data_IF_424426317624
#
_entry.id   IF_424426317624
#
_cell.length_a   1.000
_cell.length_b   1.000
_cell.length_c   1.000
_cell.angle_alpha   90.00
_cell.angle_beta   90.00
_cell.angle_gamma   90.00
#
_symmetry.space_group_name_H-M   'P 1'
#
loop_
_entity.id
_entity.type
_entity.pdbx_description
1 polymer ?
#
# COMPACT_ATOMS: atom_id res chain seq x y z
N UNK A 1 39.23 -0.79 -16.99
CA UNK A 1 37.95 -1.54 -17.92
C UNK A 1 36.80 -2.13 -16.67
N UNK A 2 36.00 -1.72 -16.11
CA UNK A 2 35.04 -1.80 -15.09
C UNK A 2 34.56 -2.64 -16.12
N UNK A 3 34.07 -4.21 -15.80
CA UNK A 3 33.44 -4.70 -16.19
C UNK A 3 32.33 -4.90 -15.24
N UNK A 4 31.15 -4.66 -15.15
CA UNK A 4 29.83 -4.81 -14.69
C UNK A 4 29.71 -6.04 -14.62
N UNK A 5 29.98 -6.98 -13.66
CA UNK A 5 29.26 -8.04 -13.45
C UNK A 5 28.10 -8.51 -13.65
N UNK A 6 27.63 -8.74 -14.74
CA UNK A 6 26.01 -8.74 -14.87
C UNK A 6 25.77 -10.24 -13.80
N UNK A 7 25.02 -9.67 -12.93
CA UNK A 7 24.79 -11.15 -12.03
C UNK A 7 23.44 -11.24 -12.97
N UNK A 8 23.18 -12.64 -13.22
CA UNK A 8 21.69 -12.78 -13.96
C UNK A 8 20.90 -13.40 -12.06
N UNK A 9 20.48 -12.54 -11.55
CA UNK A 9 19.68 -13.21 -10.46
C UNK A 9 18.56 -13.34 -10.53
N UNK A 10 18.01 -14.59 -10.44
CA UNK A 10 17.25 -15.23 -10.63
C UNK A 10 16.81 -15.32 -8.75
N UNK A 11 14.99 -14.53 -9.09
CA UNK A 11 14.19 -14.50 -7.63
C UNK A 11 12.96 -14.86 -7.42
N UNK A 12 12.62 -15.45 -6.41
CA UNK A 12 10.78 -15.51 -6.55
C UNK A 12 10.26 -14.26 -5.65
N UNK A 13 9.05 -13.90 -5.73
CA UNK A 13 8.47 -13.19 -4.11
C UNK A 13 7.70 -13.87 -3.47
N UNK A 14 8.38 -14.32 -2.59
CA UNK A 14 7.59 -14.84 -1.07
C UNK A 14 6.53 -13.77 -0.22
N UNK A 15 5.19 -13.80 -1.12
CA UNK A 15 4.29 -13.22 -0.15
C UNK A 15 3.26 -14.46 1.18
N UNK A 16 2.78 -13.85 2.33
CA UNK A 16 2.24 -14.79 3.28
C UNK A 16 1.45 -15.46 2.54
N UNK A 17 1.29 -16.53 3.28
CA UNK A 17 0.10 -17.88 2.89
C UNK A 17 -1.22 -17.66 3.10
N UNK A 18 -1.62 -16.46 4.00
CA UNK A 18 -2.41 -16.18 4.56
C UNK A 18 -3.03 -15.12 4.41
N UNK A 19 -4.31 -14.38 4.28
CA UNK A 19 -4.53 -12.97 4.41
C UNK A 19 -3.59 -12.06 5.16
N UNK A 20 -3.59 -10.59 4.96
CA UNK A 20 -3.91 -10.02 5.79
C UNK A 20 -4.57 -9.06 6.70
N UNK A 21 -5.04 -9.19 7.39
CA UNK A 21 -5.83 -8.31 7.99
C UNK A 21 -5.37 -6.78 8.59
N UNK A 22 -6.17 -5.97 8.16
CA UNK A 22 -6.50 -4.39 9.04
C UNK A 22 -7.89 -3.94 9.87
N UNK A 23 -7.35 -3.09 10.57
CA UNK A 23 -8.26 -2.41 11.13
C UNK A 23 -8.53 -1.22 10.56
N UNK A 24 -9.82 -0.66 10.61
CA UNK A 24 -9.99 0.71 9.79
C UNK A 24 -9.23 1.68 10.15
N UNK A 25 -8.42 3.06 9.78
CA UNK A 25 -7.80 3.92 10.05
C UNK A 25 -6.39 3.71 10.96
N UNK A 26 -6.07 2.32 10.55
CA UNK A 26 -4.79 1.78 11.40
C UNK A 26 -3.44 1.98 10.05
N UNK A 27 -2.25 1.77 10.13
CA UNK A 27 -1.36 1.46 9.34
C UNK A 27 -1.49 -0.41 9.20
N UNK A 28 -1.06 -1.13 7.87
CA UNK A 28 -0.55 -2.03 7.43
C UNK A 28 0.58 -2.30 6.45
N UNK A 29 1.04 -3.38 6.82
CA UNK A 29 2.20 -4.03 6.15
C UNK A 29 1.98 -4.98 4.61
N UNK A 30 1.48 -4.98 3.98
CA UNK A 30 2.10 -5.86 2.77
C UNK A 30 3.34 -6.91 2.51
N UNK A 31 3.17 -7.79 3.32
CA UNK A 31 4.67 -8.30 3.73
C UNK A 31 4.74 -9.25 2.16
N UNK A 32 6.04 -8.92 1.65
CA UNK A 32 6.66 -9.57 0.01
C UNK A 32 8.15 -9.34 0.31
N UNK A 33 8.77 -10.63 0.28
CA UNK A 33 10.29 -10.62 -0.07
C UNK A 33 10.70 -11.42 -0.76
N UNK A 34 12.17 -10.85 -1.46
CA UNK A 34 12.90 -11.94 -2.76
C UNK A 34 13.54 -13.29 -1.91
N UNK A 35 12.89 -14.12 -2.53
CA UNK A 35 13.73 -15.84 -2.45
C UNK A 35 14.59 -16.11 -3.57
N UNK A 36 16.03 -16.13 -3.24
CA UNK A 36 16.92 -15.96 -2.10
C UNK A 36 17.10 -14.82 -1.72
N UNK A 37 17.45 -14.14 -0.51
CA UNK A 37 17.89 -12.86 -0.30
C UNK A 37 18.84 -12.24 -1.08
N UNK A 38 18.10 -11.14 -1.91
CA UNK A 38 19.07 -10.44 -2.87
C UNK A 38 18.54 -8.76 -2.52
N UNK A 39 19.38 -7.75 -2.55
CA UNK A 39 19.22 -6.42 -2.98
C UNK A 39 18.41 -5.93 -3.99
N UNK A 40 16.84 -5.37 -3.77
CA UNK A 40 15.93 -4.85 -4.66
C UNK A 40 16.14 -3.72 -4.90
N UNK A 41 17.63 -2.53 -4.43
CA UNK A 41 17.18 -1.74 -4.65
C UNK A 41 17.64 -1.13 -6.41
N UNK A 42 18.72 -1.89 -6.58
CA UNK A 42 18.31 -1.65 -8.35
C UNK A 42 17.24 -2.12 -9.36
N UNK A 43 16.03 -2.95 -8.62
CA UNK A 43 15.18 -3.00 -9.03
C UNK A 43 13.86 -2.50 -9.23
N UNK A 44 12.88 -2.78 -10.09
CA UNK A 44 11.52 -1.73 -10.35
C UNK A 44 10.88 -2.57 -9.29
N UNK A 45 10.42 -1.96 -8.55
CA UNK A 45 9.48 -2.87 -7.23
C UNK A 45 7.72 -1.90 -7.96
N UNK A 46 6.80 -2.89 -7.82
CA UNK A 46 5.81 -2.66 -8.64
C UNK A 46 4.53 -2.79 -7.66
N UNK A 47 3.79 -2.15 -7.17
CA UNK A 47 2.28 -2.58 -6.23
C UNK A 47 1.50 -1.93 -7.23
N UNK A 48 0.37 -3.07 -7.40
CA UNK A 48 -0.74 -2.79 -8.37
C UNK A 48 -2.11 -3.46 -7.97
N UNK A 49 -3.40 -3.23 -8.08
CA UNK A 49 -4.47 -4.10 -8.09
C UNK A 49 -4.82 -4.46 -9.40
N UNK A 50 -5.71 -3.74 -10.33
CA UNK A 50 -6.45 -4.34 -11.58
C UNK A 50 -5.32 -3.57 -12.63
N UNK A 51 -5.08 -2.64 -12.65
CA UNK A 51 -4.08 -1.64 -13.33
C UNK A 51 -2.90 -1.67 -13.25
N UNK A 52 -2.07 -2.05 -14.24
CA UNK A 52 -0.34 -1.55 -13.99
C UNK A 52 -0.32 -0.60 -14.25
N UNK A 53 -0.99 0.17 -14.94
CA UNK A 53 -0.62 1.66 -15.51
C UNK A 53 -0.69 2.89 -14.46
N UNK A 54 -1.60 2.38 -13.88
CA UNK A 54 -2.12 3.32 -12.42
C UNK A 54 -2.04 2.33 -10.92
N UNK A 55 -0.32 2.46 -10.48
CA UNK A 55 -0.04 1.54 -9.67
C UNK A 55 -0.42 2.08 -8.35
N UNK A 56 -0.32 1.10 -7.30
CA UNK A 56 -0.58 1.73 -5.73
C UNK A 56 0.61 2.24 -5.70
N UNK A 57 1.99 1.76 -5.58
CA UNK A 57 3.47 2.15 -5.41
C UNK A 57 4.16 1.67 -6.54
N UNK A 58 5.18 2.83 -7.01
CA UNK A 58 6.04 2.28 -7.71
C UNK A 58 7.17 2.89 -7.60
N UNK A 59 8.00 1.77 -7.30
CA UNK A 59 9.57 1.99 -7.08
C UNK A 59 10.52 2.20 -8.35
N UNK A 60 11.08 3.10 -8.84
CA UNK A 60 11.81 2.63 -9.99
C UNK A 60 12.93 3.54 -10.21
N UNK A 61 13.86 3.34 -10.78
CA UNK A 61 15.59 4.00 -10.51
C UNK A 61 15.57 5.02 -9.29
N UNK A 62 15.77 4.19 -8.33
CA UNK A 62 16.16 4.76 -6.67
C UNK A 62 15.37 5.11 -6.10
N UNK A 63 13.67 5.45 -6.57
CA UNK A 63 12.81 6.37 -6.00
C UNK A 63 11.34 5.99 -6.13
N UNK A 64 10.66 6.22 -5.58
CA UNK A 64 9.38 6.35 -5.69
C UNK A 64 8.69 7.36 -6.78
N UNK A 65 8.05 7.26 -7.34
CA UNK A 65 7.00 7.57 -8.59
C UNK A 65 6.09 8.26 -8.13
N UNK A 66 5.69 9.51 -7.34
CA UNK A 66 4.15 9.67 -6.87
C UNK A 66 3.34 10.15 -8.11
N UNK A 67 4.24 10.21 -9.24
CA UNK A 67 3.18 10.81 -10.14
C UNK A 67 1.97 9.84 -10.95
N UNK A 68 3.06 8.77 -10.97
CA UNK A 68 2.41 7.26 -11.61
C UNK A 68 0.84 6.39 -11.00
N UNK A 69 0.87 6.95 -9.81
CA UNK A 69 0.51 6.32 -8.19
C UNK A 69 -0.91 6.76 -8.45
N UNK A 70 -1.77 5.83 -8.60
CA UNK A 70 -3.44 6.05 -7.69
C UNK A 70 -3.90 7.46 -6.95
N UNK A 71 -4.50 8.50 -7.41
CA UNK A 71 -4.77 9.23 -6.60
C UNK A 71 -5.23 8.57 -4.70
N UNK A 72 -5.96 7.85 -4.52
CA UNK A 72 -6.64 7.21 -3.36
C UNK A 72 -5.18 6.94 -2.58
N UNK A 73 -4.23 6.23 -3.16
CA UNK A 73 -3.21 5.95 -2.30
C UNK A 73 -1.73 6.99 -2.24
N UNK A 74 -1.84 7.83 -2.99
CA UNK A 74 -0.01 8.86 -2.99
C UNK A 74 -0.63 9.41 -1.58
N UNK A 75 0.94 9.41 -0.87
CA UNK A 75 0.87 10.25 0.30
C UNK A 75 0.40 8.81 1.57
N UNK A 76 -0.22 7.70 1.28
CA UNK A 76 -0.16 7.28 2.31
C UNK A 76 0.52 5.51 1.80
N UNK A 77 0.88 5.31 0.94
CA UNK A 77 2.15 4.22 0.88
C UNK A 77 3.41 3.96 0.23
N UNK A 78 4.67 3.85 1.83
CA UNK A 78 5.88 3.47 1.32
C UNK A 78 6.68 2.08 1.41
N UNK A 79 7.44 2.02 1.08
CA UNK A 79 8.59 0.72 0.99
C UNK A 79 9.36 1.19 2.28
N UNK A 80 10.13 0.43 2.51
CA UNK A 80 11.17 0.01 3.50
C UNK A 80 12.67 0.13 2.72
N UNK A 81 12.83 1.39 3.01
CA UNK A 81 14.26 2.02 1.37
C UNK A 81 15.94 0.94 2.43
N UNK A 82 15.59 0.96 3.86
CA UNK A 82 16.64 -0.15 4.18
C UNK A 82 16.77 -1.18 4.36
N UNK A 83 15.66 -1.72 3.93
CA UNK A 83 15.47 -3.32 4.48
C UNK A 83 15.80 -3.71 2.48
N UNK A 84 15.31 -2.62 1.61
CA UNK A 84 15.45 -3.43 -0.05
C UNK A 84 16.69 -3.74 0.04
N UNK A 85 17.60 -3.55 0.69
CA UNK A 85 19.48 -4.16 0.62
C UNK A 85 19.12 -5.81 0.96
N UNK A 86 18.26 -6.57 1.63
CA UNK A 86 17.94 -7.74 1.75
C UNK A 86 16.96 -8.23 1.34
N UNK A 87 16.09 -7.67 0.51
CA UNK A 87 15.09 -8.18 -0.52
C UNK A 87 14.00 -7.99 0.07
N UNK A 88 13.64 -7.34 1.18
CA UNK A 88 12.07 -6.84 1.74
C UNK A 88 11.72 -5.71 0.40
N UNK A 89 10.50 -6.05 -0.18
CA UNK A 89 9.81 -5.22 -0.79
C UNK A 89 8.56 -5.54 -0.39
N UNK A 90 8.31 -5.32 0.74
CA UNK A 90 6.94 -5.22 1.58
C UNK A 90 6.45 -3.42 1.16
N UNK A 91 5.20 -3.66 1.14
CA UNK A 91 4.20 -2.16 0.69
C UNK A 91 3.65 -1.76 2.74
N UNK A 92 3.98 -0.88 2.99
CA UNK A 92 3.29 0.04 4.10
C UNK A 92 2.08 0.51 3.13
N UNK A 93 1.05 0.62 4.18
CA UNK A 93 -0.17 1.62 3.89
C UNK A 93 -0.61 1.84 5.24
N UNK A 94 -0.75 3.41 4.73
CA UNK A 94 -1.07 3.98 6.05
C UNK A 94 -2.85 4.48 5.72
N UNK A 95 -3.66 4.66 6.84
CA UNK A 95 -4.91 5.04 7.02
C UNK A 95 -5.85 4.49 6.54
N UNK A 96 -5.51 2.97 6.71
CA UNK A 96 -6.86 1.88 5.78
C UNK A 96 -7.63 2.20 5.96
N UNK A 97 -8.46 2.41 4.57
CA UNK A 97 -9.69 2.73 3.87
C UNK A 97 -10.63 1.18 3.54
N UNK A 98 -11.82 1.27 3.94
CA UNK A 98 -12.78 -0.22 3.63
C UNK A 98 -12.44 -0.11 2.11
N UNK A 99 -12.29 0.52 1.04
CA UNK A 99 -11.84 0.79 -0.29
C UNK A 99 -10.34 0.05 -0.51
N UNK A 100 -9.87 -0.04 0.10
CA UNK A 100 -8.29 -0.44 0.26
C UNK A 100 -8.56 -2.00 -0.02
N UNK A 101 -9.47 -2.45 1.09
CA UNK A 101 -9.75 -4.37 0.75
C UNK A 101 -9.43 -4.61 -0.45
N UNK A 102 -8.97 -6.11 -0.64
CA UNK A 102 -9.20 -6.52 -1.85
C UNK A 102 -7.58 -7.47 -2.24
N UNK A 103 -7.32 -7.68 -3.56
CA UNK A 103 -6.35 -8.52 -3.90
C UNK A 103 -5.24 -7.47 -4.88
N UNK A 104 -3.84 -7.45 -4.32
CA UNK A 104 -3.16 -6.74 -4.19
C UNK A 104 -2.07 -7.61 -5.22
N UNK A 105 -1.14 -7.02 -6.13
CA UNK A 105 0.03 -7.91 -7.22
C UNK A 105 1.45 -7.20 -6.59
N UNK A 106 2.10 -7.44 -6.15
CA UNK A 106 3.39 -7.42 -6.17
C UNK A 106 4.32 -7.70 -7.53
N UNK A 107 4.87 -7.07 -8.18
CA UNK A 107 5.63 -7.21 -8.81
C UNK A 107 7.00 -6.75 -9.13
N UNK A 108 7.79 -7.50 -9.13
CA UNK A 108 9.86 -6.78 -9.02
C UNK A 108 10.39 -7.69 -9.87
N UNK A 109 11.03 -6.59 -10.73
CA UNK A 109 11.70 -6.73 -12.30
C UNK A 109 13.09 -6.11 -11.81
N UNK A 110 14.00 -6.74 -12.40
CA UNK A 110 15.51 -7.00 -12.49
C UNK A 110 15.56 -6.60 -14.14
N UNK A 111 16.41 -6.25 -14.80
CA UNK A 111 17.22 -6.58 -16.44
C UNK A 111 16.80 -7.72 -16.96
N UNK A 112 17.01 -8.98 -16.33
CA UNK A 112 16.72 -10.15 -16.85
C UNK A 112 16.15 -11.11 -16.37
N UNK A 113 15.18 -10.70 -15.35
CA UNK A 113 14.17 -11.45 -14.68
C UNK A 113 13.18 -10.58 -13.98
N UNK A 114 11.86 -11.38 -13.71
CA UNK A 114 10.53 -10.62 -12.81
C UNK A 114 10.59 -11.72 -12.19
N UNK A 115 9.61 -11.36 -11.20
CA UNK A 115 8.40 -12.44 -10.22
C UNK A 115 7.31 -11.70 -9.62
N UNK A 116 6.10 -11.84 -9.94
CA UNK A 116 5.07 -11.14 -9.10
C UNK A 116 4.19 -12.42 -8.02
N UNK A 117 4.22 -11.64 -6.89
CA UNK A 117 3.22 -12.44 -5.88
C UNK A 117 2.05 -11.55 -5.93
N UNK A 118 0.80 -12.46 -5.30
CA UNK A 118 -0.78 -11.88 -5.28
C UNK A 118 -1.35 -12.14 -3.52
N UNK A 119 -1.42 -10.85 -2.88
CA UNK A 119 -1.42 -10.94 -1.39
C UNK A 119 -2.87 -10.17 -1.28
N UNK A 120 -3.82 -10.88 -0.46
CA UNK A 120 -5.19 -10.35 -0.13
C UNK A 120 -5.31 -9.49 1.29
N UNK A 121 -5.53 -8.03 0.94
CA UNK A 121 -6.00 -7.20 2.26
C UNK A 121 -7.15 -7.63 2.81
N UNK A 122 -8.19 -7.96 3.70
CA UNK A 122 -9.01 -8.03 4.61
C UNK A 122 -9.39 -6.37 5.32
N UNK A 123 -10.30 -6.23 5.13
CA UNK A 123 -10.35 -4.66 6.35
C UNK A 123 -11.38 -5.21 6.88
N UNK A 124 -11.04 -5.09 8.37
CA UNK A 124 -12.39 -5.04 9.16
C UNK A 124 -12.75 -3.88 9.66
N UNK A 125 -14.08 -3.33 9.32
CA UNK A 125 -14.95 -1.86 10.25
C UNK A 125 -14.31 -2.20 12.06
N UNK A 126 -14.12 -0.77 12.51
CA UNK A 126 -14.16 -0.75 14.21
C UNK A 126 -15.41 -0.62 14.09
N UNK A 127 -15.81 -1.04 15.34
CA UNK A 127 -17.26 -1.85 15.43
C UNK A 127 -18.14 0.17 16.17
N UNK A 128 -17.07 0.95 16.76
CA UNK A 128 -17.22 2.11 17.06
C UNK A 128 -17.37 3.05 16.09
N UNK A 129 -16.44 3.02 14.61
CA UNK A 129 -16.89 4.27 13.94
C UNK A 129 -17.87 3.68 12.77
N UNK A 130 -18.41 2.91 12.78
CA UNK A 130 -19.63 2.04 11.86
C UNK A 130 -20.96 3.10 12.22
N UNK A 131 -21.09 3.30 13.36
CA UNK A 131 -21.81 4.30 14.17
C UNK A 131 -21.62 5.60 13.53
N UNK A 132 -20.40 6.32 13.50
CA UNK A 132 -20.42 7.81 13.13
C UNK A 132 -20.56 8.43 11.40
N UNK A 133 -19.82 6.73 10.73
CA UNK A 133 -19.83 7.43 9.25
C UNK A 133 -21.17 7.08 9.01
N UNK A 134 -22.32 5.96 8.94
CA UNK A 134 -23.86 6.17 8.97
C UNK A 134 -24.42 7.23 9.80
N UNK A 135 -24.21 8.14 10.16
CA UNK A 135 -24.35 8.92 11.05
C UNK A 135 -24.37 10.38 10.60
N UNK A 136 -23.35 10.85 9.76
CA UNK A 136 -23.20 11.62 8.82
C UNK A 136 -23.60 11.37 7.51
N UNK A 137 -23.46 10.27 6.77
CA UNK A 137 -24.44 10.02 5.63
C UNK A 137 -25.39 10.30 5.91
N UNK A 138 -25.90 10.01 6.82
CA UNK A 138 -27.98 10.00 6.93
C UNK A 138 -28.00 11.46 7.04
N UNK A 139 -27.45 12.13 7.11
CA UNK A 139 -27.29 13.83 7.83
C UNK A 139 -27.12 14.01 6.21
N UNK A 140 -27.89 13.87 5.05
CA UNK A 140 -28.39 14.72 3.98
C UNK A 140 -29.43 15.52 3.92
N UNK A 141 -29.96 16.02 5.19
CA UNK A 141 -30.97 16.60 4.90
C UNK A 141 -30.66 18.07 5.57
N UNK A 142 -30.75 19.19 5.37
CA UNK A 142 -30.21 20.77 6.01
C UNK A 142 -29.02 20.69 7.17
N UNK A 143 -28.13 21.28 6.69
CA UNK A 143 -26.94 21.88 7.07
C UNK A 143 -26.58 23.29 7.89
N UNK A 144 -27.79 23.73 7.92
CA UNK A 144 -28.12 24.86 8.73
C UNK A 144 -28.55 24.90 10.31
N UNK A 145 -28.23 24.00 10.86
CA UNK A 145 -29.09 23.42 11.82
C UNK A 145 -27.55 23.27 13.08
N UNK A 146 -26.78 22.24 12.63
CA UNK A 146 -25.63 21.18 13.26
C UNK A 146 -24.66 22.14 13.08
N UNK A 147 -24.40 23.14 13.14
CA UNK A 147 -23.16 24.55 12.93
C UNK A 147 -23.84 24.44 14.70
N UNK A 148 -25.13 25.22 14.95
CA UNK A 148 -24.98 25.96 16.17
C UNK A 148 -25.10 24.84 17.19
N UNK A 149 -25.07 23.21 16.80
CA UNK A 149 -24.99 22.40 17.99
C UNK A 149 -23.82 22.34 18.14
N UNK A 150 -22.70 22.19 17.24
CA UNK A 150 -20.91 21.83 17.37
C UNK A 150 -20.62 22.98 18.03
N UNK A 151 -20.81 24.14 18.41
CA UNK A 151 -20.23 25.32 18.49
C UNK A 151 -20.74 25.17 19.87
N UNK A 152 -22.18 24.91 20.70
CA UNK A 152 -22.35 24.55 22.28
C UNK A 152 -21.49 23.46 23.02
N UNK A 153 -21.42 22.44 21.58
CA UNK A 153 -20.40 21.46 22.93
C UNK A 153 -18.25 22.00 22.92
N UNK A 154 -18.45 22.44 22.21
CA UNK A 154 -16.65 22.78 22.01
C UNK A 154 -16.75 24.44 23.24
N UNK A 155 -17.84 24.92 23.42
CA UNK A 155 -17.77 25.91 24.62
C UNK A 155 -18.34 25.74 26.15
N UNK A 156 -18.16 24.19 26.59
CA UNK A 156 -18.73 23.78 27.90
C UNK A 156 -17.66 23.01 28.10
#
# INVERSE_FOLDING_TARGET
RFEAKVHNKRFDIIGPSTDIFALLGEDVTLLASLSPPLSAQGFEVRWFRNDFYSPVLLYHNLQIRPESQLQAYKGRTSLFPEELVSGNVSLRLQDVRVSDGGLYTCLVASRLWQDEARIALNVEGNSKFHFFFFYILKCNSNRRHLKRLIQGLLNS
#
